data_IF_808714054416
#
_entry.id   IF_808714054416
#
_cell.length_a   1.000
_cell.length_b   1.000
_cell.length_c   1.000
_cell.angle_alpha   90.00
_cell.angle_beta   90.00
_cell.angle_gamma   90.00
#
_symmetry.space_group_name_H-M   'P 1'
#
loop_
_entity.id
_entity.type
_entity.pdbx_description
1 polymer ?
#
# COMPACT_ATOMS: atom_id res chain seq x y z
N UNK A 1 -11.05 6.08 -2.26
CA UNK A 1 -9.47 6.24 -2.60
C UNK A 1 -9.14 5.23 -1.80
N UNK A 2 -8.12 4.55 -2.27
CA UNK A 2 -7.32 3.59 -1.92
C UNK A 2 -6.21 4.50 -0.55
N UNK A 3 -6.56 3.70 0.81
CA UNK A 3 -5.62 4.35 1.85
C UNK A 3 -3.92 3.81 1.78
N UNK A 4 -3.91 5.20 2.02
CA UNK A 4 -2.31 5.50 1.53
C UNK A 4 -1.39 5.96 2.79
N UNK A 5 -0.22 5.22 3.15
CA UNK A 5 -0.12 6.00 4.77
C UNK A 5 0.59 6.69 4.58
N UNK A 6 0.15 7.73 5.83
CA UNK A 6 0.97 8.97 6.03
C UNK A 6 2.31 8.90 7.17
N UNK A 7 3.33 8.95 6.59
CA UNK A 7 4.48 8.70 7.22
C UNK A 7 5.54 9.99 7.45
N UNK A 8 4.95 11.12 7.08
CA UNK A 8 5.62 12.49 6.47
C UNK A 8 4.37 13.30 7.12
N UNK A 9 4.95 14.63 7.06
CA UNK A 9 4.27 16.14 7.35
C UNK A 9 3.78 16.31 5.97
N UNK A 10 4.01 15.65 4.83
CA UNK A 10 4.21 16.53 3.51
C UNK A 10 2.02 16.41 3.37
N UNK A 11 1.83 17.58 2.84
CA UNK A 11 0.10 17.72 2.66
C UNK A 11 -0.42 17.84 4.04
N UNK A 12 0.35 18.54 5.15
CA UNK A 12 -0.69 18.63 6.59
C UNK A 12 -0.25 20.14 6.77
N UNK A 13 -1.03 20.68 6.08
CA UNK A 13 -1.28 22.40 6.01
C UNK A 13 -2.22 22.68 6.54
N UNK A 14 -2.14 24.03 7.21
CA UNK A 14 -3.48 24.60 7.47
C UNK A 14 -4.74 25.33 6.81
N UNK A 15 -4.09 25.39 5.55
CA UNK A 15 -4.79 25.83 4.60
C UNK A 15 -5.65 24.89 3.60
N UNK A 16 -5.47 23.33 3.75
CA UNK A 16 -6.05 22.36 3.72
C UNK A 16 -7.69 22.07 4.33
N UNK A 17 -8.66 22.01 3.40
CA UNK A 17 -10.22 22.22 4.08
C UNK A 17 -10.04 21.49 4.94
N UNK A 18 -9.70 20.07 5.19
CA UNK A 18 -10.11 18.99 6.64
C UNK A 18 -8.87 19.25 7.82
N UNK A 19 -7.78 20.17 7.40
CA UNK A 19 -7.16 20.36 8.50
C UNK A 19 -7.53 22.07 9.17
N UNK A 20 -8.40 22.55 8.14
CA UNK A 20 -8.49 24.08 8.64
C UNK A 20 -9.93 24.46 8.56
N UNK A 21 -10.35 25.23 7.87
CA UNK A 21 -12.53 25.59 7.69
C UNK A 21 -13.38 24.85 7.67
N UNK A 22 -13.09 23.58 7.39
CA UNK A 22 -13.89 22.44 7.40
C UNK A 22 -14.14 21.57 9.10
N UNK A 23 -13.25 21.64 9.40
CA UNK A 23 -12.58 21.37 10.64
C UNK A 23 -13.27 21.26 11.65
N UNK A 24 -14.29 21.23 12.77
CA UNK A 24 -14.62 21.64 13.56
C UNK A 24 -13.79 22.42 14.76
N UNK A 25 -12.77 21.78 14.90
CA UNK A 25 -11.25 22.39 15.58
C UNK A 25 -10.53 23.66 15.52
N UNK A 26 -10.93 23.91 14.05
CA UNK A 26 -10.45 25.29 13.60
C UNK A 26 -11.77 26.41 13.67
N UNK A 27 -10.80 27.53 14.48
CA UNK A 27 -9.67 28.00 14.64
C UNK A 27 -9.47 27.55 15.78
N UNK A 28 -10.40 27.32 16.92
CA UNK A 28 -9.80 27.38 18.49
C UNK A 28 -8.85 25.96 19.25
N UNK A 29 -8.64 25.13 18.26
CA UNK A 29 -7.70 24.10 18.12
C UNK A 29 -6.97 24.03 17.12
N UNK A 30 -6.02 24.67 16.46
CA UNK A 30 -5.28 24.40 14.96
C UNK A 30 -4.53 23.40 15.42
N UNK A 31 -3.41 22.88 14.57
CA UNK A 31 -2.74 21.89 14.44
C UNK A 31 -1.53 23.19 15.25
N UNK A 32 -0.89 22.41 15.60
CA UNK A 32 -0.30 21.32 16.36
C UNK A 32 -1.83 20.92 17.71
N UNK A 33 -2.46 20.04 17.22
CA UNK A 33 -3.37 19.43 17.82
C UNK A 33 -3.89 18.05 17.67
N UNK A 34 -4.07 16.98 18.87
CA UNK A 34 -4.11 15.51 18.30
C UNK A 34 -5.65 15.67 17.52
N UNK A 35 -7.36 15.82 18.39
CA UNK A 35 -8.13 15.52 17.62
C UNK A 35 -8.30 16.64 16.48
N UNK A 36 -7.78 18.10 16.20
CA UNK A 36 -8.01 18.71 14.98
C UNK A 36 -7.06 17.64 13.73
N UNK A 37 -5.71 17.01 14.45
CA UNK A 37 -5.56 16.12 13.48
C UNK A 37 -6.31 14.75 12.94
N UNK A 38 -6.30 14.18 14.16
CA UNK A 38 -7.30 13.15 13.56
C UNK A 38 -8.21 12.97 13.06
N UNK A 39 -9.18 14.34 13.37
CA UNK A 39 -10.48 14.71 12.20
C UNK A 39 -10.14 15.03 10.83
N UNK A 40 -9.05 15.50 10.67
CA UNK A 40 -8.64 15.72 9.31
C UNK A 40 -8.54 14.52 8.58
N UNK A 41 -7.36 13.68 9.21
CA UNK A 41 -6.76 12.71 8.64
C UNK A 41 -7.78 11.63 8.54
N UNK A 42 -9.26 11.54 9.12
CA UNK A 42 -10.10 10.71 9.26
C UNK A 42 -10.89 10.99 7.92
N UNK A 43 -11.19 12.14 7.69
CA UNK A 43 -11.99 12.91 6.94
C UNK A 43 -11.15 12.85 5.23
N UNK A 44 -10.01 12.75 5.17
CA UNK A 44 -8.98 12.69 4.18
C UNK A 44 -9.28 11.39 3.66
N UNK A 45 -8.84 10.41 4.31
CA UNK A 45 -9.26 8.82 3.81
C UNK A 45 -10.67 8.58 3.76
N UNK A 46 -11.29 9.21 4.57
CA UNK A 46 -12.96 9.09 4.49
C UNK A 46 -13.46 9.21 2.85
N UNK A 47 -12.95 10.60 2.43
CA UNK A 47 -13.24 11.38 0.89
C UNK A 47 -14.35 12.59 1.75
N UNK A 48 -15.31 12.42 2.75
CA UNK A 48 -16.49 12.80 3.02
C UNK A 48 -16.28 13.53 4.74
N UNK A 49 -16.52 14.88 4.81
CA UNK A 49 -16.83 15.27 6.10
C UNK A 49 -17.27 14.33 7.09
N UNK A 50 -16.52 14.01 8.36
CA UNK A 50 -17.07 12.94 9.05
C UNK A 50 -17.93 13.20 10.28
N UNK A 51 -18.95 12.31 10.94
CA UNK A 51 -19.83 13.06 11.47
C UNK A 51 -18.91 12.03 13.03
N UNK A 52 -17.42 13.51 12.98
CA UNK A 52 -16.60 12.61 14.70
C UNK A 52 -17.56 13.91 15.67
N UNK A 53 -18.10 13.18 17.07
CA UNK A 53 -17.91 13.86 18.15
C UNK A 53 -16.87 15.28 18.57
N UNK A 54 -16.97 16.55 18.98
CA UNK A 54 -16.28 16.86 19.25
C UNK A 54 -16.20 16.66 21.10
N UNK A 55 -14.63 17.58 21.24
CA UNK A 55 -14.26 17.05 22.52
C UNK A 55 -12.65 16.69 22.80
N UNK A 56 -12.27 16.33 23.92
CA UNK A 56 -10.83 15.91 24.12
C UNK A 56 -10.71 14.68 23.41
N UNK A 57 -9.48 14.03 23.47
CA UNK A 57 -9.16 12.90 23.06
C UNK A 57 -9.50 11.15 23.93
N UNK A 58 -9.68 11.43 25.27
CA UNK A 58 -10.42 10.84 26.03
C UNK A 58 -11.70 10.92 25.60
N UNK A 59 -12.32 11.30 24.98
CA UNK A 59 -13.94 11.53 24.92
C UNK A 59 -14.14 10.81 23.71
N UNK A 60 -13.46 10.55 22.71
CA UNK A 60 -14.21 10.38 21.36
C UNK A 60 -14.39 8.47 21.32
N UNK A 61 -13.52 7.89 22.14
CA UNK A 61 -14.26 6.66 22.28
C UNK A 61 -15.36 6.25 23.04
N UNK A 62 -16.22 7.00 23.62
CA UNK A 62 -17.44 6.88 24.85
C UNK A 62 -18.46 7.71 23.65
N UNK A 63 -17.70 8.85 23.16
CA UNK A 63 -18.70 9.74 22.14
C UNK A 63 -19.39 9.62 20.55
N UNK A 64 -18.36 8.93 19.94
CA UNK A 64 -18.42 8.85 18.59
C UNK A 64 -19.23 7.32 18.95
N UNK A 65 -20.38 7.50 17.71
CA UNK A 65 -21.06 6.48 17.52
C UNK A 65 -21.53 6.27 16.23
N UNK A 66 -20.99 6.99 15.43
CA UNK A 66 -21.81 6.90 13.70
C UNK A 66 -20.29 5.57 12.98
N UNK A 67 -19.68 5.64 13.50
CA UNK A 67 -18.24 4.60 12.88
C UNK A 67 -17.95 3.26 14.12
N UNK A 68 -18.21 2.12 13.33
CA UNK A 68 -17.73 0.54 13.80
C UNK A 68 -16.25 0.69 15.37
N UNK A 69 -16.32 0.37 16.25
CA UNK A 69 -15.25 0.30 17.12
C UNK A 69 -14.89 -1.47 17.20
N UNK A 70 -13.88 -1.47 17.59
CA UNK A 70 -13.00 -2.58 18.30
C UNK A 70 -11.49 -2.68 18.59
N UNK A 71 -11.04 -3.70 19.40
CA UNK A 71 -9.88 -3.50 19.77
C UNK A 71 -9.00 -4.25 18.82
N UNK A 72 -9.06 -4.61 17.72
CA UNK A 72 -8.47 -5.03 16.42
C UNK A 72 -7.82 -3.99 16.09
N UNK A 73 -6.57 -3.38 15.02
CA UNK A 73 -6.46 -2.38 14.68
C UNK A 73 -6.73 -2.51 13.43
N UNK A 74 -7.17 -1.47 12.79
CA UNK A 74 -7.39 -1.61 11.46
C UNK A 74 -6.50 -0.37 10.82
N UNK A 75 -6.01 -0.28 9.52
CA UNK A 75 -5.50 0.56 9.07
C UNK A 75 -6.25 2.02 8.42
N UNK A 76 -6.29 3.60 8.62
CA UNK A 76 -6.93 4.43 8.88
C UNK A 76 -7.59 4.44 10.12
N UNK A 77 -7.59 3.53 10.89
CA UNK A 77 -8.73 3.74 12.33
C UNK A 77 -8.02 5.03 13.43
N UNK A 78 -8.62 5.39 13.87
CA UNK A 78 -8.65 6.27 15.04
C UNK A 78 -8.42 5.69 16.36
N UNK A 79 -7.14 5.71 16.45
CA UNK A 79 -6.45 4.72 17.99
C UNK A 79 -6.67 5.91 19.29
N UNK A 80 -7.23 5.47 20.31
CA UNK A 80 -8.00 6.53 21.40
C UNK A 80 -7.55 5.81 22.81
N UNK A 81 -6.96 6.88 23.34
CA UNK A 81 -6.68 6.80 24.68
C UNK A 81 -6.81 7.29 25.73
N UNK A 82 -7.51 7.27 27.22
CA UNK A 82 -7.65 7.65 28.05
C UNK A 82 -6.89 8.22 28.58
N UNK A 83 -6.39 9.55 29.36
CA UNK A 83 -5.55 9.89 29.69
C UNK A 83 -5.41 10.01 31.25
N UNK A 84 -6.79 9.49 32.07
CA UNK A 84 -6.71 9.54 33.84
C UNK A 84 -7.38 11.08 34.32
N UNK A 85 -7.25 11.26 35.11
CA UNK A 85 -7.63 12.16 35.92
C UNK A 85 -6.48 13.22 35.61
N UNK A 86 -7.28 14.67 35.13
CA UNK A 86 -6.38 15.95 34.65
C UNK A 86 -5.66 15.75 33.41
N UNK A 87 -5.60 15.37 32.62
CA UNK A 87 -5.14 14.73 31.03
C UNK A 87 -6.44 14.02 30.19
N UNK A 88 -6.44 14.91 29.04
CA UNK A 88 -7.04 15.38 27.79
C UNK A 88 -7.33 14.11 26.99
N UNK A 89 -6.47 12.68 27.33
CA UNK A 89 -6.66 11.58 26.40
C UNK A 89 -5.57 12.23 25.29
N UNK A 90 -5.58 11.32 24.43
CA UNK A 90 -4.90 11.07 23.14
C UNK A 90 -5.97 10.18 21.83
N UNK A 91 -5.53 10.92 21.06
CA UNK A 91 -6.15 10.49 19.24
C UNK A 91 -5.16 10.65 18.29
N UNK A 92 -4.17 9.08 17.75
CA UNK A 92 -3.69 8.92 16.63
C UNK A 92 -4.20 8.45 15.52
N UNK A 93 -4.35 8.19 14.43
CA UNK A 93 -4.39 7.38 13.07
C UNK A 93 -3.51 6.30 13.00
N UNK A 94 -3.87 4.85 12.60
CA UNK A 94 -2.89 3.80 12.59
C UNK A 94 -2.67 3.69 10.71
N UNK A 95 -1.21 4.21 10.80
CA UNK A 95 -1.12 4.44 9.27
C UNK A 95 -0.52 2.60 9.11
N UNK A 96 0.09 2.16 9.76
CA UNK A 96 0.91 1.14 9.44
C UNK A 96 0.41 -0.32 10.39
N UNK A 97 0.07 -1.57 10.00
CA UNK A 97 0.14 -2.64 11.37
C UNK A 97 1.39 -3.50 10.85
N UNK A 98 1.96 -3.58 12.09
CA UNK A 98 3.23 -4.37 11.57
C UNK A 98 2.70 -6.21 12.78
N UNK A 99 3.99 -7.28 12.78
CA UNK A 99 3.79 -8.07 13.46
C UNK A 99 3.87 -7.92 14.64
N UNK A 100 4.35 -7.17 15.42
CA UNK A 100 4.82 -6.43 16.75
C UNK A 100 4.19 -5.50 17.24
N UNK A 101 2.84 -4.57 16.54
CA UNK A 101 2.52 -3.93 16.36
C UNK A 101 1.84 -2.49 15.87
N UNK A 102 1.62 -1.16 15.89
CA UNK A 102 1.05 0.06 14.89
C UNK A 102 2.08 0.56 14.39
N UNK A 103 2.11 1.38 13.65
CA UNK A 103 2.38 3.01 13.55
C UNK A 103 1.29 3.70 13.38
N UNK A 104 1.41 4.67 14.31
CA UNK A 104 0.45 6.05 14.44
C UNK A 104 1.27 7.24 14.11
N UNK A 105 0.20 7.91 13.12
CA UNK A 105 0.06 9.47 12.83
C UNK A 105 -0.27 10.60 14.28
N UNK A 106 0.16 11.35 14.23
CA UNK A 106 0.07 11.85 15.50
C UNK A 106 -0.09 13.39 14.90
N UNK A 107 -0.59 14.24 15.70
CA UNK A 107 -0.05 15.98 15.88
C UNK A 107 -0.45 16.22 17.36
N UNK A 108 0.28 17.31 18.03
CA UNK A 108 -0.14 17.75 18.90
C UNK A 108 0.85 16.94 20.10
N UNK A 109 0.33 17.38 21.29
CA UNK A 109 0.65 16.69 22.36
C UNK A 109 2.25 16.72 22.65
N UNK A 110 2.45 16.86 23.99
CA UNK A 110 3.72 16.75 24.64
C UNK A 110 5.35 15.59 24.77
N UNK A 111 5.79 15.48 23.88
CA UNK A 111 7.06 14.58 24.16
C UNK A 111 8.21 16.06 24.79
N UNK A 112 8.95 15.52 25.54
CA UNK A 112 10.08 16.45 25.43
C UNK A 112 10.90 16.73 24.81
N UNK A 113 11.08 18.06 24.48
CA UNK A 113 11.56 18.37 23.18
C UNK A 113 13.58 18.21 23.01
N UNK A 114 13.62 17.42 23.83
CA UNK A 114 15.26 16.88 23.62
C UNK A 114 14.89 15.37 22.78
N UNK A 115 13.68 15.16 23.10
CA UNK A 115 13.58 13.73 21.61
C UNK A 115 12.62 14.12 20.22
N UNK A 116 12.81 15.49 19.61
CA UNK A 116 12.21 15.42 18.41
C UNK A 116 13.67 16.65 17.76
N UNK A 117 13.67 16.29 16.04
CA UNK A 117 14.33 17.10 15.74
C UNK A 117 13.76 18.54 15.67
N UNK A 118 14.50 19.75 15.51
CA UNK A 118 14.28 21.05 15.93
C UNK A 118 13.03 21.78 14.74
N UNK A 119 13.04 21.00 13.75
CA UNK A 119 12.35 21.63 12.93
C UNK A 119 10.70 20.65 12.52
N UNK A 120 10.04 19.63 13.20
CA UNK A 120 9.35 19.02 12.83
C UNK A 120 8.56 18.79 13.68
N UNK A 121 8.88 19.53 14.91
CA UNK A 121 7.68 20.19 16.43
C UNK A 121 6.70 19.36 16.67
N UNK A 122 5.54 19.63 16.90
CA UNK A 122 4.41 18.90 17.54
C UNK A 122 3.27 18.74 16.48
N UNK A 123 3.77 19.50 15.30
CA UNK A 123 2.69 19.51 13.88
C UNK A 123 2.34 18.17 13.68
N UNK A 124 3.35 17.04 13.50
CA UNK A 124 3.50 15.86 12.63
C UNK A 124 4.84 14.81 13.30
N UNK A 125 4.06 13.84 13.79
CA UNK A 125 5.36 12.86 14.40
C UNK A 125 4.76 11.12 13.89
N UNK A 126 5.12 10.27 14.05
CA UNK A 126 5.06 8.91 13.60
C UNK A 126 5.09 8.03 15.11
N UNK A 127 4.71 7.20 15.43
CA UNK A 127 4.94 6.56 16.59
C UNK A 127 4.70 4.97 16.69
N UNK A 128 5.65 4.21 16.38
CA UNK A 128 5.59 3.19 16.81
C UNK A 128 4.98 1.87 18.23
N UNK A 129 3.82 1.59 17.83
CA UNK A 129 3.30 1.41 19.17
C UNK A 129 3.19 -0.22 19.37
N UNK A 130 3.97 -0.69 20.63
CA UNK A 130 4.07 -2.33 20.36
C UNK A 130 2.49 -2.54 21.07
N UNK A 131 2.56 -4.44 20.50
CA UNK A 131 1.24 -4.62 21.31
C UNK A 131 1.89 -5.67 22.32
N UNK A 132 1.18 -5.57 23.55
CA UNK A 132 1.37 -6.16 24.94
C UNK A 132 1.06 -7.71 24.84
N UNK A 133 1.44 -8.64 25.01
CA UNK A 133 0.98 -9.75 24.79
C UNK A 133 -0.09 -10.36 23.68
N UNK A 134 0.39 -9.62 22.48
CA UNK A 134 -0.20 -9.98 21.59
C UNK A 134 -1.19 -8.96 21.31
N UNK A 135 -1.77 -8.35 22.00
CA UNK A 135 -2.92 -7.67 22.10
C UNK A 135 -3.36 -6.27 22.27
N UNK A 136 -2.41 -5.81 22.68
CA UNK A 136 -2.45 -4.14 22.54
C UNK A 136 -1.17 -3.60 22.81
N UNK A 137 -1.22 -2.11 22.56
CA UNK A 137 -0.14 -1.18 22.27
C UNK A 137 0.30 -1.05 24.03
N UNK A 138 1.57 -1.30 23.87
CA UNK A 138 1.89 0.09 25.53
C UNK A 138 2.04 1.13 25.11
N UNK A 139 1.78 2.07 24.83
CA UNK A 139 1.82 3.54 24.68
C UNK A 139 2.92 4.31 25.73
N UNK A 140 4.25 4.51 24.88
CA UNK A 140 5.32 4.83 26.08
C UNK A 140 5.14 6.37 25.83
N UNK A 141 4.44 7.02 26.25
CA UNK A 141 4.55 8.21 26.72
C UNK A 141 4.62 8.47 27.93
N UNK A 142 5.25 9.05 28.51
CA UNK A 142 5.55 9.86 30.21
C UNK A 142 4.62 9.77 31.29
N UNK A 143 3.25 9.18 30.88
CA UNK A 143 1.70 9.06 31.13
C UNK A 143 1.23 7.66 31.29
N UNK A 144 0.13 7.00 32.09
CA UNK A 144 -0.38 6.21 32.18
C UNK A 144 -0.83 6.51 30.95
N UNK A 145 -1.64 6.09 30.13
CA UNK A 145 -2.41 6.49 28.81
C UNK A 145 -3.25 4.85 28.80
N UNK A 146 -4.09 4.95 29.16
CA UNK A 146 -4.80 3.73 29.08
C UNK A 146 -5.44 4.00 27.89
N UNK A 147 -4.74 2.39 26.89
CA UNK A 147 -5.71 2.55 25.39
C UNK A 147 -7.13 1.84 25.64
N UNK A 148 -8.10 3.05 24.73
CA UNK A 148 -9.68 2.36 24.62
C UNK A 148 -10.11 1.59 23.57
N UNK A 149 -9.47 1.34 22.60
CA UNK A 149 -9.61 0.87 21.42
C UNK A 149 -9.61 1.52 20.30
N UNK A 150 -10.29 1.09 18.95
CA UNK A 150 -9.98 1.82 17.56
C UNK A 150 -11.11 2.06 17.10
N UNK A 151 -11.31 3.32 16.45
CA UNK A 151 -12.75 4.01 15.74
C UNK A 151 -12.42 3.82 14.48
N UNK A 152 -13.22 2.77 13.57
CA UNK A 152 -12.50 2.19 11.97
C UNK A 152 -13.35 3.41 11.25
N UNK A 153 -12.16 3.54 10.27
CA UNK A 153 -12.94 4.55 8.93
C UNK A 153 -13.12 3.26 8.00
N UNK A 154 -14.46 3.77 7.42
CA UNK A 154 -14.71 2.75 6.49
C UNK A 154 -14.24 3.04 5.06
N UNK A 155 -13.40 4.32 4.99
CA UNK A 155 -12.71 4.57 4.05
C UNK A 155 -11.52 4.25 3.42
N UNK A 156 -10.99 3.69 4.67
CA UNK A 156 -9.89 3.12 4.97
C UNK A 156 -9.57 0.99 4.68
N UNK A 157 -10.20 0.93 3.73
CA UNK A 157 -10.86 -0.65 3.36
C UNK A 157 -9.57 -0.73 3.11
N UNK A 158 -8.66 -1.90 3.75
CA UNK A 158 -7.27 -2.47 3.73
C UNK A 158 -7.11 -2.70 1.40
N UNK A 159 -6.50 -2.75 0.42
CA UNK A 159 -6.44 -2.63 -0.76
C UNK A 159 -6.60 -4.46 -0.91
N UNK A 160 -7.40 -4.29 -1.40
CA UNK A 160 -7.70 -6.59 -2.22
C UNK A 160 -7.42 -6.20 -3.21
N UNK A 161 -7.16 -7.81 -3.69
CA UNK A 161 -7.49 -7.76 -5.38
C UNK A 161 -8.66 -7.94 -5.40
N UNK A 162 -9.13 -7.22 -6.37
CA UNK A 162 -10.50 -7.40 -6.78
C UNK A 162 -10.70 -8.39 -8.12
N UNK A 163 -11.35 -9.58 -8.16
CA UNK A 163 -11.08 -10.60 -9.03
C UNK A 163 -12.32 -11.19 -9.53
N UNK A 164 -12.29 -11.51 -10.51
CA UNK A 164 -13.48 -12.03 -11.22
C UNK A 164 -13.63 -12.68 -12.68
N UNK A 165 -14.18 -13.63 -13.33
CA UNK A 165 -14.22 -13.81 -14.64
C UNK A 165 -15.06 -12.68 -15.06
N UNK A 166 -14.98 -11.32 -15.18
CA UNK A 166 -15.94 -10.45 -15.18
C UNK A 166 -14.85 -9.64 -15.79
N UNK A 167 -14.87 -8.50 -16.85
CA UNK A 167 -14.79 -7.10 -16.89
C UNK A 167 -14.39 -6.17 -15.37
N UNK A 168 -13.43 -5.46 -15.13
CA UNK A 168 -13.65 -4.62 -13.76
C UNK A 168 -14.01 -3.12 -14.27
N UNK A 169 -14.49 -2.36 -13.47
CA UNK A 169 -14.61 -1.21 -13.75
C UNK A 169 -13.29 -0.13 -13.66
N UNK A 170 -13.04 1.11 -14.19
CA UNK A 170 -12.52 1.74 -14.04
C UNK A 170 -11.57 2.13 -12.50
N UNK A 171 -12.60 2.61 -11.68
CA UNK A 171 -12.00 2.43 -10.37
C UNK A 171 -11.39 0.60 -9.50
N UNK A 172 -12.33 -0.04 -10.22
CA UNK A 172 -11.43 -1.47 -9.80
C UNK A 172 -10.10 -1.81 -10.60
N UNK A 173 -10.29 -1.51 -11.33
CA UNK A 173 -8.58 -1.19 -12.15
C UNK A 173 -8.09 -0.40 -11.52
N UNK A 174 -7.72 0.98 -11.19
CA UNK A 174 -7.12 1.85 -9.99
C UNK A 174 -6.82 1.45 -9.18
N UNK A 175 -7.90 -0.16 -8.17
CA UNK A 175 -7.75 -0.21 -6.96
C UNK A 175 -6.83 -1.49 -7.13
N UNK A 176 -6.40 -2.12 -8.46
CA UNK A 176 -5.49 -3.48 -9.11
C UNK A 176 -4.57 -2.91 -9.40
N UNK A 177 -4.45 -1.90 -9.52
CA UNK A 177 -2.99 -0.85 -10.46
C UNK A 177 -1.91 -0.80 -8.69
N UNK A 178 -2.67 -0.21 -7.74
CA UNK A 178 -2.54 0.07 -6.39
C UNK A 178 -1.82 -1.55 -5.60
N UNK A 179 -2.49 -2.14 -5.89
CA UNK A 179 -2.28 -3.76 -5.49
C UNK A 179 -1.01 -4.23 -6.42
N UNK A 180 -0.92 -3.82 -7.24
CA UNK A 180 0.52 -4.21 -8.14
C UNK A 180 1.56 -3.30 -7.71
N UNK A 181 1.63 -2.14 -7.81
CA UNK A 181 2.29 -1.35 -7.34
C UNK A 181 2.81 -1.86 -5.97
N UNK A 182 2.06 -2.29 -5.05
CA UNK A 182 2.51 -2.62 -3.79
C UNK A 182 2.98 -3.86 -3.85
N UNK A 183 3.20 -4.73 -4.82
CA UNK A 183 3.77 -5.97 -4.90
C UNK A 183 5.38 -5.90 -5.69
N UNK A 184 5.12 -5.40 -6.48
CA UNK A 184 6.07 -5.07 -7.54
C UNK A 184 7.40 -4.33 -6.72
N UNK A 185 6.61 -3.00 -6.02
CA UNK A 185 7.73 -2.54 -5.44
C UNK A 185 8.37 -3.10 -3.93
N UNK A 186 8.02 -3.94 -3.61
CA UNK A 186 8.27 -5.04 -2.57
C UNK A 186 9.02 -5.95 -3.13
N UNK A 187 9.17 -6.23 -4.63
CA UNK A 187 10.37 -6.94 -5.68
C UNK A 187 11.47 -5.91 -5.78
N UNK A 188 11.19 -4.91 -5.72
CA UNK A 188 12.23 -3.87 -5.97
C UNK A 188 12.51 -3.39 -7.63
N UNK A 189 11.21 -3.49 -8.25
CA UNK A 189 10.87 -2.97 -9.28
C UNK A 189 10.81 -1.21 -9.34
N UNK A 190 11.36 -0.67 -9.93
CA UNK A 190 10.96 0.54 -10.58
C UNK A 190 9.64 1.70 -10.58
N UNK A 191 9.16 2.49 -10.59
CA UNK A 191 7.86 2.73 -10.94
C UNK A 191 7.83 2.93 -12.04
N UNK A 192 8.66 3.41 -12.89
CA UNK A 192 8.93 3.20 -14.35
C UNK A 192 8.29 1.71 -15.17
N UNK A 193 9.68 0.93 -14.51
CA UNK A 193 9.00 -0.61 -14.90
C UNK A 193 7.86 -0.89 -14.37
N UNK A 194 7.30 -1.01 -13.37
CA UNK A 194 5.71 -1.06 -12.58
C UNK A 194 5.06 -0.52 -13.71
N UNK A 195 4.82 0.82 -14.28
CA UNK A 195 3.57 1.28 -15.22
C UNK A 195 4.12 0.95 -16.22
N UNK A 196 5.54 0.27 -16.84
CA UNK A 196 5.57 0.10 -18.18
C UNK A 196 4.50 -1.43 -18.34
N UNK A 197 4.66 -2.44 -17.10
CA UNK A 197 4.07 -3.32 -17.12
C UNK A 197 2.68 -3.09 -17.16
N UNK A 198 2.18 -2.34 -16.06
CA UNK A 198 0.90 -1.76 -16.18
C UNK A 198 -0.02 -1.67 -17.74
N UNK A 199 0.68 -1.23 -18.25
CA UNK A 199 0.14 -0.82 -19.59
C UNK A 199 -0.17 -1.92 -20.48
N UNK A 200 1.01 -3.02 -20.40
CA UNK A 200 0.67 -4.09 -21.45
C UNK A 200 -0.52 -5.23 -19.95
N UNK A 201 -0.44 -4.86 -18.89
CA UNK A 201 -2.05 -5.77 -18.08
C UNK A 201 -2.89 -5.28 -18.40
N UNK A 202 -2.89 -4.15 -18.57
CA UNK A 202 -4.52 -3.23 -18.56
C UNK A 202 -4.86 -3.71 -20.23
N UNK A 203 -3.65 -3.59 -21.01
CA UNK A 203 -4.58 -4.32 -22.16
C UNK A 203 -4.60 -5.95 -22.69
N UNK A 204 -4.21 -6.71 -21.31
CA UNK A 204 -4.56 -7.95 -21.48
C UNK A 204 -5.54 -8.51 -21.10
N UNK A 205 -5.60 -8.07 -20.08
CA UNK A 205 -6.61 -8.13 -18.96
C UNK A 205 -7.65 -7.19 -18.35
N UNK A 206 -7.54 -5.85 -18.42
CA UNK A 206 -8.16 -4.72 -17.29
C UNK A 206 -7.75 -4.80 -15.88
N UNK A 207 -5.88 -5.23 -15.82
CA UNK A 207 -5.79 -5.60 -14.20
C UNK A 207 -6.51 -6.74 -13.67
N UNK A 208 -7.18 -7.13 -14.08
CA UNK A 208 -7.63 -8.53 -13.70
C UNK A 208 -7.42 -9.81 -13.44
N UNK A 209 -6.55 -10.40 -12.37
CA UNK A 209 -6.48 -11.58 -11.98
C UNK A 209 -7.01 -12.38 -12.17
N UNK A 210 -8.15 -12.26 -12.23
CA UNK A 210 -9.57 -13.74 -12.22
C UNK A 210 -10.08 -13.86 -13.69
N UNK A 211 -9.72 -12.69 -14.54
CA UNK A 211 -10.39 -13.07 -15.94
C UNK A 211 -10.03 -14.04 -16.95
N UNK A 212 -10.85 -14.70 -17.32
CA UNK A 212 -10.35 -15.62 -18.70
C UNK A 212 -10.52 -14.68 -19.82
N UNK A 213 -9.58 -15.20 -21.00
CA UNK A 213 -9.58 -14.51 -22.31
C UNK A 213 -11.41 -15.00 -22.83
N UNK A 214 -11.77 -13.89 -23.38
CA UNK A 214 -13.04 -14.27 -24.09
C UNK A 214 -14.57 -14.49 -22.50
N UNK A 215 -13.90 -14.48 -21.37
CA UNK A 215 -15.23 -14.84 -20.16
C UNK A 215 -15.15 -16.35 -20.54
N UNK A 216 -14.29 -17.10 -21.41
CA UNK A 216 -14.17 -18.65 -21.33
C UNK A 216 -13.44 -19.20 -20.89
N UNK A 217 -13.50 -20.34 -19.30
CA UNK A 217 -12.70 -21.03 -18.84
C UNK A 217 -12.44 -22.37 -19.54
N UNK A 218 -11.36 -22.47 -20.45
CA UNK A 218 -10.60 -23.39 -20.90
C UNK A 218 -9.17 -23.37 -20.65
N UNK A 219 -8.52 -24.57 -20.76
CA UNK A 219 -7.28 -24.54 -20.54
C UNK A 219 -5.98 -24.17 -21.56
N UNK A 220 -6.60 -23.89 -22.64
CA UNK A 220 -6.19 -23.21 -23.92
C UNK A 220 -6.29 -22.25 -24.31
N UNK A 221 -7.29 -21.38 -22.88
CA UNK A 221 -7.68 -19.66 -23.20
C UNK A 221 -6.43 -19.21 -22.86
N UNK A 222 -6.31 -17.52 -22.98
CA UNK A 222 -5.64 -17.02 -21.70
C UNK A 222 -6.30 -16.75 -20.42
N UNK A 223 -5.28 -16.58 -19.41
CA UNK A 223 -5.74 -16.71 -18.18
C UNK A 223 -4.95 -15.19 -17.34
N UNK A 224 -5.80 -14.22 -16.40
CA UNK A 224 -4.93 -13.54 -15.70
C UNK A 224 -4.31 -12.12 -15.83
N UNK A 225 -3.50 -11.56 -14.78
CA UNK A 225 -3.04 -10.17 -15.53
C UNK A 225 -2.61 -10.01 -16.52
N UNK A 226 -1.60 -10.98 -17.20
CA UNK A 226 -0.88 -11.00 -18.75
C UNK A 226 -1.17 -12.27 -19.49
N UNK A 227 -2.16 -12.94 -19.56
CA UNK A 227 -3.31 -13.60 -20.02
C UNK A 227 -2.44 -14.60 -19.86
N UNK A 228 -1.64 -15.79 -19.60
CA UNK A 228 -0.68 -16.64 -20.04
C UNK A 228 -1.73 -17.38 -20.84
N UNK A 229 -1.05 -18.17 -22.13
CA UNK A 229 -1.82 -19.03 -23.21
C UNK A 229 -0.63 -20.00 -23.18
N UNK A 230 -1.11 -21.55 -23.18
CA UNK A 230 -2.22 -21.94 -22.35
C UNK A 230 -2.29 -21.43 -21.11
N UNK A 231 -3.40 -21.43 -20.35
CA UNK A 231 -3.78 -20.78 -18.93
C UNK A 231 -2.44 -21.93 -17.99
N UNK A 232 -2.78 -23.13 -18.40
CA UNK A 232 -1.76 -24.13 -17.54
C UNK A 232 -0.36 -23.71 -17.36
N UNK A 233 0.08 -22.68 -18.16
CA UNK A 233 1.38 -22.36 -17.75
C UNK A 233 1.44 -21.71 -16.41
N UNK A 234 0.59 -20.72 -15.87
CA UNK A 234 0.60 -19.61 -14.72
C UNK A 234 -0.72 -21.02 -13.85
N UNK A 235 -1.63 -21.40 -13.97
CA UNK A 235 -2.64 -22.60 -13.46
C UNK A 235 -2.07 -23.69 -12.56
N UNK A 236 -0.82 -24.11 -13.03
CA UNK A 236 -0.65 -25.53 -12.55
C UNK A 236 0.62 -24.60 -11.53
N UNK A 237 1.16 -24.15 -11.77
CA UNK A 237 2.47 -23.85 -10.88
C UNK A 237 1.68 -23.01 -9.79
N UNK A 238 0.34 -22.00 -9.41
CA UNK A 238 -0.17 -21.68 -8.80
C UNK A 238 -0.57 -22.51 -7.51
N UNK A 239 -0.99 -23.74 -7.94
CA UNK A 239 -1.87 -24.85 -7.62
C UNK A 239 -0.70 -25.46 -6.50
N UNK A 240 0.44 -25.47 -7.48
CA UNK A 240 1.65 -26.35 -6.36
C UNK A 240 2.59 -26.15 -5.79
N UNK A 241 1.92 -24.51 -5.70
CA UNK A 241 2.62 -23.42 -5.14
C UNK A 241 1.67 -23.15 -3.52
N UNK A 242 0.05 -23.50 -3.63
CA UNK A 242 -0.55 -23.48 -2.40
C UNK A 242 -1.36 -21.88 -2.96
N UNK A 243 -0.94 -21.16 -4.02
CA UNK A 243 -1.73 -19.95 -4.68
C UNK A 243 -3.22 -20.59 -5.27
N UNK A 244 -4.41 -19.94 -5.04
CA UNK A 244 -5.57 -19.68 -5.75
C UNK A 244 -4.74 -19.23 -6.99
N UNK A 245 -5.86 -19.87 -8.05
CA UNK A 245 -5.33 -19.56 -9.75
C UNK A 245 -5.24 -17.49 -9.84
N UNK A 246 -6.72 -17.23 -9.26
CA UNK A 246 -7.33 -15.68 -9.02
C UNK A 246 -6.61 -15.10 -7.86
N UNK A 247 -5.55 -15.82 -7.48
CA UNK A 247 -4.65 -14.68 -6.46
C UNK A 247 -3.85 -13.56 -6.70
N UNK A 248 -3.99 -12.25 -6.98
CA UNK A 248 -2.67 -11.14 -7.65
C UNK A 248 -2.07 -11.47 -7.29
N UNK A 249 -1.42 -11.58 -6.00
CA UNK A 249 -0.25 -11.93 -5.40
C UNK A 249 0.73 -13.06 -5.72
N UNK A 250 0.12 -14.04 -6.17
CA UNK A 250 0.75 -15.14 -6.79
C UNK A 250 0.86 -15.24 -7.96
N UNK A 251 -0.04 -14.31 -8.91
CA UNK A 251 0.61 -13.53 -10.21
C UNK A 251 1.70 -12.83 -10.17
N UNK A 252 1.55 -11.90 -9.39
CA UNK A 252 3.22 -10.64 -9.06
C UNK A 252 4.28 -11.68 -8.87
N UNK A 253 3.70 -12.40 -8.07
CA UNK A 253 5.27 -13.33 -7.44
C UNK A 253 5.54 -14.17 -8.78
N UNK A 254 4.75 -14.84 -9.48
CA UNK A 254 5.13 -15.69 -10.62
C UNK A 254 5.88 -14.39 -11.50
N UNK A 255 5.24 -13.41 -11.89
CA UNK A 255 5.79 -12.30 -13.07
C UNK A 255 7.23 -12.33 -12.49
N UNK A 256 7.15 -11.67 -10.87
CA UNK A 256 8.89 -11.08 -10.55
C UNK A 256 9.39 -12.28 -9.99
N UNK A 257 9.62 -13.24 -10.00
CA UNK A 257 10.52 -14.41 -9.77
C UNK A 257 10.65 -16.23 -10.85
N UNK A 258 9.39 -15.81 -11.52
CA UNK A 258 9.55 -17.02 -12.13
C UNK A 258 9.58 -17.09 -13.69
N UNK A 259 9.35 -15.78 -14.23
CA UNK A 259 9.46 -15.48 -15.67
C UNK A 259 10.82 -15.58 -15.82
N UNK A 260 12.06 -15.58 -15.29
CA UNK A 260 13.51 -16.04 -16.04
C UNK A 260 13.53 -17.30 -16.01
N UNK A 261 13.11 -17.74 -14.72
CA UNK A 261 13.10 -19.69 -15.32
C UNK A 261 12.49 -20.79 -16.16
N UNK A 262 11.59 -19.66 -16.40
CA UNK A 262 10.23 -19.87 -17.04
C UNK A 262 10.93 -20.15 -18.71
N UNK A 263 11.72 -19.13 -18.76
CA UNK A 263 11.94 -18.43 -20.48
C UNK A 263 10.70 -17.90 -21.09
N UNK A 264 9.85 -16.81 -19.75
CA UNK A 264 9.20 -16.08 -20.40
C UNK A 264 9.86 -14.77 -20.88
N UNK A 265 10.60 -14.29 -20.42
CA UNK A 265 11.85 -13.02 -20.93
C UNK A 265 12.65 -13.53 -22.00
N UNK A 266 12.43 -12.94 -23.18
CA UNK A 266 13.72 -13.25 -24.15
C UNK A 266 13.91 -11.73 -24.71
N UNK A 267 14.98 -11.17 -24.53
CA UNK A 267 15.59 -10.32 -25.09
C UNK A 267 15.67 -9.97 -26.50
N UNK A 268 14.80 -8.95 -27.62
CA UNK A 268 14.96 -8.99 -29.04
C UNK A 268 16.19 -8.08 -29.50
N UNK A 269 16.34 -7.92 -30.69
CA UNK A 269 17.14 -6.45 -30.86
C UNK A 269 16.50 -5.64 -31.12
N UNK A 270 15.71 -5.24 -30.59
CA UNK A 270 14.64 -4.34 -30.42
C UNK A 270 15.11 -3.42 -28.85
N UNK A 271 14.78 -4.34 -28.10
CA UNK A 271 14.82 -4.25 -26.30
C UNK A 271 15.85 -5.48 -25.98
N UNK A 272 17.40 -4.74 -26.54
CA UNK A 272 18.09 -5.71 -25.87
C UNK A 272 18.63 -5.98 -24.69
N UNK A 273 17.49 -5.88 -23.73
CA UNK A 273 17.89 -5.57 -22.14
C UNK A 273 17.15 -7.26 -21.69
N UNK A 274 17.82 -6.92 -20.84
CA UNK A 274 17.73 -8.43 -19.65
C UNK A 274 16.37 -7.89 -18.21
N UNK A 275 15.57 -8.77 -18.08
CA UNK A 275 14.84 -9.15 -17.20
C UNK A 275 15.14 -8.35 -16.25
N UNK A 276 16.55 -8.16 -15.35
CA UNK A 276 16.61 -7.42 -14.53
C UNK A 276 17.42 -5.95 -14.52
N UNK A 277 17.88 -5.75 -15.64
CA UNK A 277 17.82 -4.65 -16.63
C UNK A 277 16.32 -3.88 -16.20
N UNK A 278 15.11 -4.86 -17.17
CA UNK A 278 14.07 -3.83 -17.35
C UNK A 278 13.36 -3.30 -15.78
N UNK A 279 13.44 -4.55 -14.97
CA UNK A 279 12.92 -4.61 -13.75
C UNK A 279 13.46 -3.15 -12.91
N UNK A 280 14.48 -2.55 -13.02
CA UNK A 280 15.83 -1.59 -12.12
C UNK A 280 15.88 -0.40 -13.22
N UNK A 281 15.05 -0.48 -14.29
CA UNK A 281 14.71 0.34 -15.16
C UNK A 281 14.38 2.03 -15.41
N UNK A 282 15.12 3.19 -15.39
CA UNK A 282 14.38 4.31 -14.98
C UNK A 282 14.24 5.29 -16.14
N UNK A 283 14.21 4.08 -17.28
CA UNK A 283 13.54 4.32 -18.99
C UNK A 283 11.82 4.88 -18.96
N UNK A 284 11.96 5.61 -19.59
CA UNK A 284 10.51 6.05 -19.70
C UNK A 284 9.42 5.08 -19.91
N UNK A 285 8.20 4.84 -19.00
CA UNK A 285 7.37 4.43 -19.45
C UNK A 285 6.72 3.30 -20.06
N UNK A 286 6.73 4.36 -21.65
CA UNK A 286 6.29 4.28 -22.89
C UNK A 286 7.30 3.29 -23.52
N UNK A 287 8.62 3.67 -23.44
CA UNK A 287 9.58 2.98 -23.99
C UNK A 287 10.04 1.22 -22.91
N UNK A 288 9.92 0.76 -21.56
CA UNK A 288 9.76 -0.18 -21.17
C UNK A 288 8.29 -0.67 -20.97
N UNK A 289 7.37 -0.27 -21.63
CA UNK A 289 6.26 -0.85 -22.16
C UNK A 289 6.30 -1.53 -23.32
N UNK A 290 6.60 -0.61 -24.22
CA UNK A 290 7.16 -1.49 -25.88
C UNK A 290 8.37 -3.00 -25.20
N UNK A 291 9.37 -2.51 -24.52
CA UNK A 291 10.20 -3.55 -24.01
C UNK A 291 9.73 -5.14 -23.44
N UNK A 292 7.89 -4.96 -22.48
CA UNK A 292 7.18 -5.46 -21.85
C UNK A 292 6.58 -6.40 -23.08
N UNK A 293 5.98 -5.68 -23.84
CA UNK A 293 5.19 -6.49 -24.84
C UNK A 293 6.26 -7.33 -25.92
N UNK A 294 7.45 -6.65 -26.28
CA UNK A 294 8.39 -7.15 -26.84
C UNK A 294 8.93 -8.51 -26.44
N UNK A 295 9.41 -8.84 -25.25
CA UNK A 295 10.27 -9.47 -24.69
C UNK A 295 9.66 -10.60 -23.89
N UNK A 296 8.77 -9.52 -23.00
CA UNK A 296 7.85 -10.68 -22.50
C UNK A 296 6.46 -11.45 -23.36
N UNK A 297 5.54 -10.46 -23.76
CA UNK A 297 4.33 -11.01 -24.15
C UNK A 297 4.47 -11.55 -25.79
N UNK A 298 5.59 -10.38 -26.41
CA UNK A 298 5.58 -11.65 -27.77
C UNK A 298 4.22 -11.98 -28.57
N UNK A 299 3.45 -10.76 -28.80
CA UNK A 299 2.14 -11.32 -29.52
C UNK A 299 2.82 -11.34 -30.92
N UNK A 300 1.88 -12.41 -32.39
CA UNK A 300 1.43 -12.10 -33.65
C UNK A 300 1.51 -10.38 -34.03
N UNK A 301 0.86 -9.95 -33.67
CA UNK A 301 0.59 -8.36 -33.94
C UNK A 301 0.88 -7.42 -33.00
N UNK A 302 1.22 -6.48 -32.81
CA UNK A 302 2.10 -5.00 -32.49
C UNK A 302 1.34 -3.96 -32.61
N UNK A 303 -0.12 -4.31 -33.62
CA UNK A 303 -0.97 -2.68 -33.98
C UNK A 303 -1.44 -2.34 -32.44
N UNK A 304 -1.34 -3.06 -31.38
CA UNK A 304 -1.85 -2.56 -30.15
C UNK A 304 -0.24 -1.44 -28.90
N UNK A 305 0.77 -1.68 -29.54
CA UNK A 305 1.54 -0.63 -29.21
C UNK A 305 1.54 0.59 -28.43
N UNK A 306 0.89 1.13 -29.88
CA UNK A 306 0.96 2.57 -29.23
C UNK A 306 0.11 2.78 -28.01
N UNK A 307 -1.10 2.04 -28.26
CA UNK A 307 -2.14 2.01 -26.71
C UNK A 307 -1.70 1.61 -25.58
N UNK A 308 -0.50 0.63 -25.80
CA UNK A 308 -0.07 0.02 -24.45
C UNK A 308 1.21 1.10 -23.93
N UNK A 309 1.48 2.21 -25.25
CA UNK A 309 2.35 3.36 -24.34
C UNK A 309 1.86 4.45 -23.78
N UNK A 310 0.75 4.36 -24.23
CA UNK A 310 -0.26 5.36 -23.70
C UNK A 310 -0.91 4.94 -22.40
N UNK A 311 -0.88 3.70 -21.97
CA UNK A 311 -1.88 3.59 -20.99
C UNK A 311 -0.52 3.24 -19.96
N UNK A 312 1.04 3.06 -19.93
CA UNK A 312 1.94 2.67 -19.03
C UNK A 312 2.42 4.59 -18.96
N UNK A 313 1.99 5.50 -19.86
CA UNK A 313 2.01 6.74 -19.31
C UNK A 313 1.13 7.38 -18.28
N UNK A 314 -0.13 6.65 -18.54
CA UNK A 314 -1.70 7.34 -17.77
C UNK A 314 -1.65 6.56 -15.98
N UNK A 315 -0.47 5.35 -16.38
CA UNK A 315 -0.68 4.55 -15.43
C UNK A 315 0.66 5.47 -14.18
N UNK A 316 1.73 5.49 -15.01
CA UNK A 316 3.19 6.48 -14.22
C UNK A 316 2.38 7.81 -13.74
N UNK A 317 1.84 8.30 -13.89
CA UNK A 317 1.17 9.90 -13.43
C UNK A 317 0.44 9.61 -12.63
N UNK A 318 -0.68 8.37 -12.27
CA UNK A 318 -1.42 8.24 -11.75
C UNK A 318 -0.70 7.78 -10.23
N UNK A 319 0.08 6.80 -10.73
CA UNK A 319 0.87 6.62 -9.05
C UNK A 319 1.80 7.18 -8.70
N UNK A 320 2.64 8.32 -9.69
CA UNK A 320 3.65 8.90 -9.23
C UNK A 320 4.06 9.48 -7.71
N UNK A 321 2.66 9.82 -7.38
CA UNK A 321 2.28 10.38 -5.98
C UNK A 321 2.01 9.75 -4.90
N UNK A 322 2.00 8.59 -5.56
CA UNK A 322 1.37 7.33 -3.90
C UNK A 322 2.48 6.81 -3.83
N UNK A 323 2.37 7.14 -1.66
CA UNK A 323 3.32 6.42 -1.13
C UNK A 323 3.27 4.95 -1.38
N UNK A 324 4.45 4.96 -1.45
CA UNK A 324 4.98 3.12 -1.36
C UNK A 324 5.56 2.81 -0.30
N UNK A 325 3.83 1.81 0.37
CA UNK A 325 4.40 1.09 2.21
C UNK A 325 5.54 0.32 1.47
N UNK A 326 6.12 0.59 3.00
CA UNK A 326 7.15 0.04 3.21
C UNK A 326 6.57 -2.15 3.54
N UNK A 327 6.59 -3.02 2.75
CA UNK A 327 5.76 -3.89 2.97
C UNK A 327 6.65 -4.78 4.14
N UNK A 328 6.04 -4.84 5.38
CA UNK A 328 6.44 -6.28 6.13
C UNK A 328 6.95 -7.41 5.09
N UNK A 329 8.12 -7.67 5.04
CA UNK A 329 8.57 -9.08 4.26
C UNK A 329 7.73 -9.98 4.83
N UNK A 330 6.74 -10.23 3.59
CA UNK A 330 6.15 -11.35 3.39
C UNK A 330 6.70 -12.85 3.22
N UNK A 331 6.70 -13.67 4.26
CA UNK A 331 7.49 -14.93 3.64
C UNK A 331 6.82 -15.48 2.04
N UNK A 332 7.83 -15.60 1.30
CA UNK A 332 7.65 -16.68 0.18
C UNK A 332 7.45 -18.19 0.68
N UNK A 333 6.36 -18.45 -0.12
CA UNK A 333 5.62 -19.53 0.34
C UNK A 333 6.82 -20.93 -0.01
N UNK A 334 7.26 -21.73 0.71
CA UNK A 334 8.38 -22.88 0.50
C UNK A 334 9.45 -22.27 1.50
N UNK A 335 9.61 -21.07 1.31
CA UNK A 335 11.08 -20.82 2.07
C UNK A 335 10.79 -20.91 3.76
N UNK A 336 11.45 -21.89 4.20
CA UNK A 336 11.00 -22.21 6.00
C UNK A 336 11.31 -20.51 6.97
N UNK A 337 11.27 -20.64 7.72
CA UNK A 337 11.24 -19.41 8.94
C UNK A 337 12.87 -18.85 9.06
N UNK A 338 13.49 -20.30 8.97
CA UNK A 338 15.51 -19.66 9.27
C UNK A 338 15.64 -18.53 8.27
N UNK A 339 15.31 -18.85 7.17
CA UNK A 339 15.81 -18.12 5.50
C UNK A 339 15.52 -16.74 5.95
N UNK A 340 14.46 -16.55 6.39
CA UNK A 340 13.92 -15.12 6.59
C UNK A 340 14.32 -14.42 7.60
N UNK A 341 14.83 -15.25 8.81
CA UNK A 341 15.81 -14.27 9.54
C UNK A 341 17.36 -14.32 9.26
N UNK A 342 17.63 -15.25 8.20
CA UNK A 342 19.16 -14.83 7.41
C UNK A 342 19.18 -13.50 6.39
N UNK A 343 18.21 -13.50 6.24
CA UNK A 343 17.58 -12.44 5.13
C UNK A 343 17.82 -10.90 5.43
N UNK A 344 16.53 -10.92 6.71
CA UNK A 344 16.46 -9.92 7.46
C UNK A 344 18.00 -9.32 8.59
N UNK A 345 18.86 -10.39 8.61
CA UNK A 345 20.01 -9.94 9.45
C UNK A 345 20.98 -9.24 8.29
N UNK A 346 20.58 -9.84 7.27
CA UNK A 346 22.11 -9.64 5.76
C UNK A 346 21.61 -7.98 5.50
N UNK A 347 20.25 -7.67 4.99
CA UNK A 347 19.80 -6.47 4.91
C UNK A 347 19.52 -5.34 6.01
N UNK A 348 19.91 -5.85 7.24
CA UNK A 348 19.90 -5.30 8.50
C UNK A 348 21.93 -4.97 7.79
N UNK A 349 22.47 -5.72 8.09
CA UNK A 349 23.77 -5.29 8.06
C UNK A 349 24.51 -4.39 6.77
N UNK A 350 23.92 -5.19 5.87
CA UNK A 350 24.04 -3.81 4.47
C UNK A 350 24.03 -2.75 4.59
N UNK A 351 22.65 -2.26 5.48
CA UNK A 351 22.14 -1.47 5.35
C UNK A 351 22.82 -0.25 6.39
N UNK A 352 23.62 -1.23 7.80
CA UNK A 352 24.04 -0.63 8.36
C UNK A 352 25.45 -0.64 7.98
N UNK A 353 26.13 -1.29 7.19
CA UNK A 353 27.30 -0.06 6.35
C UNK A 353 27.19 0.46 4.80
N UNK A 354 26.24 0.93 4.82
CA UNK A 354 25.88 2.21 3.47
C UNK A 354 25.94 1.14 2.45
N UNK A 355 26.08 -0.04 2.68
CA UNK A 355 25.91 -0.72 1.47
C UNK A 355 25.09 -0.55 0.41
N UNK A 356 24.06 -0.56 1.04
CA UNK A 356 22.71 -0.01 0.33
C UNK A 356 22.02 1.17 0.70
N UNK A 357 21.49 2.08 0.00
CA UNK A 357 21.14 3.36 0.26
C UNK A 357 19.95 3.12 0.76
#
# INVERSE_FOLDING_TARGET
MAFSPRMTAKGIYQDEKWYSTGNPYYPAYQLPNCTCYAYGRFWEILGRNPNLATGNGEDWWNNIKDYPKGQTPQLGAIACWDGGAGYDGHVAIVEEITDTGIVTSNSGYYRPISSYPPDTSSYFWTETCLFSNGTRSSWQLSRNYAFQGYIYNPGATPLKWITGNRYLTDAEEENNAYMFLYAMSGYGWTLNAIAGALGNIESESGINPGIWQNLYPTPSNGYGLVQWTPSTNYTNWAEQNGYAIDDGEGQCYWIANVTVTAGQWIGTPEYPITFDTFTSSTESPEYLASAFLHNFERPSDFSTEQTRREQAHKWYDFLQNVPIPIRPNKPIPGWGADVWIQYGAIAKELKRRRIIL
#
